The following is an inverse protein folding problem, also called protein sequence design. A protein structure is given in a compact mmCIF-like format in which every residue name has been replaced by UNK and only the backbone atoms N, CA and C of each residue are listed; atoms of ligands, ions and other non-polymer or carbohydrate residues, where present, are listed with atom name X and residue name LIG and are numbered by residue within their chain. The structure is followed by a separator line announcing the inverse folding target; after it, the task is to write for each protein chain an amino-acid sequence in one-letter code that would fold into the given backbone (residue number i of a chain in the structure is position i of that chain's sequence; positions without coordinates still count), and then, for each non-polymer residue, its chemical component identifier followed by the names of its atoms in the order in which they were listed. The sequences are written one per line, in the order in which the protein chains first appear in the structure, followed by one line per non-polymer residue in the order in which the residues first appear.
data_IF_422586965420
#
_entry.id   IF_422586965420
#
_cell.length_a   1.000
_cell.length_b   1.000
_cell.length_c   1.000
_cell.angle_alpha   90.00
_cell.angle_beta   90.00
_cell.angle_gamma   90.00
#
_symmetry.space_group_name_H-M   'P 1'
#
loop_
_entity.id
_entity.type
_entity.pdbx_description
1 polymer ?
#
# COMPACT_ATOMS: atom_id res chain seq x y z
N UNK A 1 15.96 -2.52 4.46
CA UNK A 1 15.16 -3.21 5.18
C UNK A 1 15.69 -2.96 6.77
N UNK A 2 14.69 -3.61 7.72
CA UNK A 2 15.17 -3.62 8.67
C UNK A 2 14.75 -4.78 9.28
N UNK A 3 15.52 -6.13 10.33
CA UNK A 3 15.52 -7.09 10.62
C UNK A 3 15.00 -8.34 9.53
N UNK A 4 14.89 -9.29 10.17
CA UNK A 4 14.49 -10.50 9.55
C UNK A 4 12.95 -11.38 8.92
N UNK A 5 12.47 -10.53 9.38
CA UNK A 5 11.21 -10.71 8.43
C UNK A 5 11.09 -11.72 7.45
N UNK A 6 10.58 -12.88 7.21
CA UNK A 6 10.61 -13.99 5.84
C UNK A 6 9.64 -13.11 4.87
N UNK A 7 9.09 -12.55 5.38
CA UNK A 7 7.93 -11.96 4.44
C UNK A 7 8.53 -10.53 3.54
N UNK A 8 8.95 -10.03 4.83
CA UNK A 8 9.27 -8.88 4.00
C UNK A 8 11.01 -8.62 3.30
N UNK A 9 11.67 -10.14 3.46
CA UNK A 9 12.66 -10.48 3.10
C UNK A 9 12.75 -11.02 1.76
N UNK A 10 11.43 -12.37 1.31
CA UNK A 10 11.06 -12.14 0.01
C UNK A 10 10.24 -11.06 -0.72
N UNK A 11 9.49 -10.15 -0.35
CA UNK A 11 9.18 -8.90 -1.43
C UNK A 11 10.17 -8.21 -1.31
N UNK A 12 11.55 -7.65 -0.46
CA UNK A 12 12.78 -7.25 -0.98
C UNK A 12 13.36 -7.92 -2.53
N UNK A 13 13.84 -9.14 -2.49
CA UNK A 13 14.02 -9.62 -3.23
C UNK A 13 13.86 -9.80 -4.62
N UNK A 14 12.33 -9.80 -4.22
CA UNK A 14 11.61 -9.94 -5.68
C UNK A 14 11.53 -8.48 -6.12
N UNK A 15 11.70 -7.33 -5.61
CA UNK A 15 11.92 -6.22 -5.95
C UNK A 15 13.14 -5.49 -6.53
N UNK A 16 14.27 -6.36 -6.05
CA UNK A 16 15.55 -6.60 -6.50
C UNK A 16 15.40 -6.99 -7.80
N UNK A 17 14.87 -8.04 -7.63
CA UNK A 17 15.29 -9.17 -9.40
C UNK A 17 14.36 -7.88 -10.69
N UNK A 18 13.10 -7.54 -9.90
CA UNK A 18 12.37 -6.87 -10.65
C UNK A 18 12.58 -5.63 -10.85
N UNK A 19 14.10 -4.54 -10.28
CA UNK A 19 14.74 -3.84 -11.00
C UNK A 19 15.34 -4.27 -11.62
N UNK A 20 16.22 -5.05 -11.90
CA UNK A 20 17.27 -5.84 -12.86
C UNK A 20 16.30 -6.03 -13.90
N UNK A 21 15.48 -6.50 -13.72
CA UNK A 21 14.46 -7.16 -14.93
C UNK A 21 13.95 -5.56 -16.05
N UNK A 22 13.94 -4.42 -15.56
CA UNK A 22 13.60 -3.31 -15.97
C UNK A 22 14.86 -2.57 -16.52
N UNK A 23 15.74 -2.89 -16.11
CA UNK A 23 17.12 -2.08 -16.08
C UNK A 23 17.38 -0.72 -15.01
N UNK A 24 16.41 -0.92 -14.18
CA UNK A 24 17.06 -0.15 -12.95
C UNK A 24 18.58 -0.66 -11.83
N UNK A 25 19.29 0.40 -11.53
CA UNK A 25 20.13 0.20 -10.69
C UNK A 25 19.69 0.60 -9.41
N UNK A 26 19.93 -0.93 -8.73
CA UNK A 26 19.53 -0.71 -7.06
C UNK A 26 20.03 -1.45 -6.23
N UNK A 27 19.81 -0.73 -5.33
CA UNK A 27 21.10 -1.37 -3.93
C UNK A 27 20.08 -1.76 -2.60
N UNK A 28 20.45 -2.94 -1.76
CA UNK A 28 20.00 -3.18 -0.60
C UNK A 28 20.29 -1.96 0.64
N UNK A 29 20.39 -1.90 1.26
CA UNK A 29 20.34 -1.22 2.37
C UNK A 29 19.96 -2.32 3.88
N UNK A 30 20.89 -2.87 4.30
CA UNK A 30 19.90 -3.60 5.49
C UNK A 30 20.58 -3.03 6.80
N UNK A 31 19.68 -3.35 8.29
CA UNK A 31 19.96 -3.16 9.68
C UNK A 31 19.36 -4.11 9.95
N UNK A 32 20.49 -4.66 11.00
CA UNK A 32 19.59 -5.34 12.21
C UNK A 32 18.34 -5.01 12.70
N UNK A 33 17.51 -6.34 13.72
CA UNK A 33 16.80 -5.76 14.49
C UNK A 33 16.89 -4.65 15.42
N UNK A 34 17.61 -4.14 16.10
CA UNK A 34 17.83 -3.49 16.93
C UNK A 34 18.88 -2.18 16.99
N UNK A 35 18.61 -1.71 15.31
CA UNK A 35 19.06 -0.51 15.00
C UNK A 35 18.23 0.63 16.08
N UNK A 36 18.88 2.01 15.86
CA UNK A 36 17.95 2.88 16.15
C UNK A 36 17.58 3.64 15.42
N UNK A 37 16.14 4.45 15.85
CA UNK A 37 15.88 5.49 15.10
C UNK A 37 16.01 6.52 14.47
N UNK A 38 16.75 6.64 15.25
CA UNK A 38 18.31 7.79 14.84
C UNK A 38 19.07 7.10 13.88
N UNK A 39 19.52 6.65 13.91
CA UNK A 39 20.63 5.81 13.05
C UNK A 39 19.91 5.43 11.66
N UNK A 40 18.58 5.11 11.66
CA UNK A 40 17.63 4.82 10.59
C UNK A 40 17.17 6.14 9.80
N UNK A 41 16.55 6.99 10.83
CA UNK A 41 16.74 8.72 10.47
C UNK A 41 17.78 8.71 9.39
N UNK A 42 18.89 8.96 10.08
CA UNK A 42 19.98 9.26 9.47
C UNK A 42 20.69 9.17 7.65
N UNK A 43 19.77 7.61 7.65
CA UNK A 43 19.88 6.99 6.92
C UNK A 43 18.76 7.71 5.84
N UNK A 44 17.76 8.00 5.97
CA UNK A 44 16.53 8.67 5.28
C UNK A 44 17.47 10.06 4.80
N UNK A 45 17.80 10.50 6.21
CA UNK A 45 18.14 11.99 5.32
C UNK A 45 19.59 11.76 4.52
N UNK A 46 20.45 10.76 4.32
CA UNK A 46 21.34 10.89 3.24
C UNK A 46 20.79 10.59 2.25
N UNK A 47 20.15 9.38 1.92
CA UNK A 47 19.32 9.31 0.59
C UNK A 47 18.33 10.43 0.07
N UNK A 48 17.88 11.17 1.19
CA UNK A 48 17.04 12.00 0.53
C UNK A 48 18.32 13.31 -0.43
N UNK A 49 19.06 13.35 0.33
CA UNK A 49 19.94 14.58 -0.33
C UNK A 49 21.51 13.99 -1.61
N UNK A 50 21.40 12.45 -1.48
CA UNK A 50 22.01 11.97 -2.48
C UNK A 50 21.28 12.13 -4.00
N UNK A 51 21.80 12.82 -4.85
CA UNK A 51 21.21 13.46 -5.86
C UNK A 51 21.33 12.25 -7.00
N UNK A 52 21.92 11.58 -6.61
CA UNK A 52 22.15 9.64 -7.77
C UNK A 52 21.55 9.02 -6.93
N UNK A 53 20.45 9.37 -6.44
CA UNK A 53 19.23 8.23 -5.59
C UNK A 53 17.95 8.87 -6.44
N UNK A 54 17.11 8.16 -7.54
CA UNK A 54 15.89 8.80 -7.77
C UNK A 54 15.02 8.46 -6.62
N UNK A 55 14.82 7.20 -6.27
CA UNK A 55 14.03 7.09 -5.12
C UNK A 55 14.22 6.02 -4.61
N UNK A 56 13.67 5.86 -3.31
CA UNK A 56 13.64 4.55 -2.20
C UNK A 56 12.32 4.08 -1.40
N UNK A 57 12.66 3.09 -1.27
CA UNK A 57 11.63 2.65 -0.15
C UNK A 57 12.61 2.06 1.15
N UNK A 58 11.41 2.53 2.09
CA UNK A 58 11.48 1.81 3.61
C UNK A 58 10.34 0.46 3.60
N UNK A 59 11.23 -0.52 3.84
CA UNK A 59 10.63 -1.95 3.94
C UNK A 59 9.69 -2.13 4.94
N UNK A 60 7.90 -2.39 5.42
CA UNK A 60 7.21 -2.07 6.43
C UNK A 60 7.15 -3.26 6.32
N UNK A 61 6.80 -4.19 7.60
CA UNK A 61 6.28 -3.24 9.28
C UNK A 61 7.94 -3.07 9.65
N UNK A 62 8.70 -2.61 10.61
CA UNK A 62 9.44 -1.97 11.21
C UNK A 62 9.20 -2.32 12.74
N UNK A 63 10.48 -2.86 13.08
CA UNK A 63 10.38 -2.97 14.70
C UNK A 63 9.96 -2.16 15.66
N UNK A 64 8.59 -2.56 16.98
CA UNK A 64 7.78 -2.11 17.66
C UNK A 64 8.59 -1.09 17.94
N UNK A 65 10.13 -0.72 17.92
CA UNK A 65 11.00 0.94 18.72
C UNK A 65 10.96 1.53 18.08
N UNK A 66 10.70 1.76 16.64
CA UNK A 66 11.17 2.32 15.80
C UNK A 66 9.24 2.96 15.36
N UNK A 67 9.25 4.51 15.32
CA UNK A 67 8.07 4.96 14.87
C UNK A 67 7.82 5.01 13.34
N UNK A 68 6.95 3.98 12.82
CA UNK A 68 6.91 4.15 11.07
C UNK A 68 6.64 5.58 10.59
N UNK A 69 5.67 5.94 11.53
CA UNK A 69 5.27 7.18 10.67
C UNK A 69 6.10 8.45 10.47
N UNK A 70 7.33 8.47 11.47
CA UNK A 70 7.84 9.40 11.70
C UNK A 70 9.13 9.00 10.64
N UNK A 71 9.18 7.74 9.83
CA UNK A 71 9.87 7.10 9.47
C UNK A 71 9.72 8.02 7.92
N UNK A 72 8.31 7.11 7.40
CA UNK A 72 7.76 7.61 6.80
C UNK A 72 7.49 9.46 6.02
N UNK A 73 7.30 10.16 7.10
CA UNK A 73 7.38 11.77 6.95
C UNK A 73 8.59 11.97 7.16
N UNK A 74 9.71 11.61 7.27
CA UNK A 74 10.86 11.27 6.70
C UNK A 74 11.52 11.76 5.58
N UNK A 75 11.05 10.58 5.07
CA UNK A 75 10.94 10.37 3.12
C UNK A 75 10.98 11.71 2.10
N UNK A 76 11.67 12.33 1.52
CA UNK A 76 11.33 13.38 0.45
C UNK A 76 10.17 13.10 -0.56
N UNK A 77 9.04 13.59 -0.76
CA UNK A 77 7.80 13.19 -1.44
C UNK A 77 8.00 13.55 -2.66
N UNK A 78 9.56 13.49 -3.71
CA UNK A 78 9.88 13.13 -4.72
C UNK A 78 10.52 11.73 -4.72
N UNK A 79 10.68 11.43 -3.78
CA UNK A 79 11.93 10.01 -3.81
C UNK A 79 11.28 9.02 -3.27
N UNK A 80 9.79 9.14 -2.65
CA UNK A 80 8.73 8.13 -1.96
C UNK A 80 7.46 7.13 -2.86
N UNK A 81 9.07 6.25 -3.68
CA UNK A 81 8.24 5.62 -4.57
C UNK A 81 7.27 5.00 -4.47
N UNK A 82 6.87 4.21 -3.11
CA UNK A 82 5.63 3.98 -2.25
C UNK A 82 4.57 4.60 -1.95
N UNK A 83 4.79 6.02 -2.19
CA UNK A 83 3.70 6.80 -2.20
C UNK A 83 2.97 7.13 -0.93
N UNK A 84 3.74 6.75 0.35
CA UNK A 84 2.73 6.94 1.90
C UNK A 84 3.32 7.89 2.05
N UNK A 85 4.35 9.30 1.75
CA UNK A 85 4.02 10.35 2.38
C UNK A 85 2.95 11.16 2.56
N UNK A 86 2.53 11.65 3.15
CA UNK A 86 1.37 12.39 3.19
C UNK A 86 1.14 13.54 2.06
N UNK A 87 2.46 13.68 1.53
CA UNK A 87 2.31 14.48 0.33
C UNK A 87 1.86 14.08 -0.36
N UNK A 88 2.53 12.85 -1.30
CA UNK A 88 1.86 11.69 -1.91
C UNK A 88 0.40 11.24 -1.65
N UNK A 89 0.12 10.42 -0.51
CA UNK A 89 -1.42 10.69 -0.05
C UNK A 89 -2.34 11.60 -0.60
N UNK A 90 -2.10 12.70 0.05
CA UNK A 90 -2.47 14.06 -0.27
C UNK A 90 -3.05 14.61 -1.80
N UNK A 91 -2.20 14.47 -2.75
CA UNK A 91 -1.80 14.70 -3.90
C UNK A 91 -2.67 13.58 -4.47
N UNK A 92 -2.68 12.16 -4.16
CA UNK A 92 -3.22 10.93 -4.45
C UNK A 92 -4.83 11.13 -4.49
N UNK A 93 -5.21 11.60 -3.17
CA UNK A 93 -6.74 11.62 -2.61
C UNK A 93 -7.50 12.71 -3.42
N UNK A 94 -6.89 14.19 -4.44
CA UNK A 94 -7.23 14.74 -5.00
C UNK A 94 -7.39 15.15 -6.30
N UNK A 95 -5.81 13.60 -7.16
CA UNK A 95 -5.92 13.27 -8.75
C UNK A 95 -4.50 14.03 -8.90
N UNK A 96 -4.22 14.78 -8.26
CA UNK A 96 -2.54 15.25 -8.85
C UNK A 96 -1.76 14.10 -8.99
N UNK A 97 -0.70 14.27 -9.86
CA UNK A 97 0.44 13.47 -10.36
C UNK A 97 1.64 13.67 -9.19
N UNK A 98 1.09 12.03 -8.43
CA UNK A 98 2.20 11.61 -7.86
C UNK A 98 2.43 10.20 -7.50
N UNK A 99 3.55 9.87 -6.88
CA UNK A 99 3.26 8.35 -6.67
C UNK A 99 2.64 7.73 -5.91
N UNK A 100 2.08 6.62 -6.74
CA UNK A 100 0.67 5.73 -5.55
C UNK A 100 1.14 4.84 -5.43
N UNK A 101 0.75 3.63 -4.40
CA UNK A 101 1.19 2.92 -3.76
C UNK A 101 0.79 1.54 -4.84
N UNK A 102 1.70 0.80 -5.15
CA UNK A 102 2.19 -0.25 -6.22
C UNK A 102 0.98 -1.12 -6.44
N UNK A 103 0.32 -1.74 -5.06
CA UNK A 103 -0.70 -2.93 -4.98
C UNK A 103 -1.79 -2.18 -5.09
N UNK A 104 -2.68 -0.80 -4.42
CA UNK A 104 -3.79 -0.39 -4.98
C UNK A 104 -3.35 0.19 -6.79
N UNK A 105 -2.37 0.70 -6.91
CA UNK A 105 -2.32 0.53 -8.31
C UNK A 105 -2.69 -0.18 -9.45
N UNK A 106 -2.11 -1.59 -9.38
CA UNK A 106 -2.08 -3.02 -9.71
C UNK A 106 -3.28 -2.98 -9.56
N UNK A 107 -4.14 -3.43 -8.38
CA UNK A 107 -5.69 -3.75 -8.41
C UNK A 107 -6.79 -3.16 -9.34
N UNK A 108 -6.37 -1.75 -9.36
CA UNK A 108 -7.15 -0.71 -10.42
C UNK A 108 -6.80 -1.22 -11.58
N UNK A 109 -6.00 -1.74 -12.08
CA UNK A 109 -5.54 -1.78 -14.23
C UNK A 109 -6.27 -3.23 -13.86
N UNK A 110 -6.49 -3.86 -13.01
CA UNK A 110 -7.18 -5.27 -13.06
C UNK A 110 -8.53 -4.82 -12.94
N UNK A 111 -9.21 -3.81 -12.57
CA UNK A 111 -10.69 -3.29 -12.31
C UNK A 111 -11.21 -2.28 -13.48
N UNK A 112 -11.54 -2.99 -14.48
CA UNK A 112 -11.68 -1.76 -15.86
C UNK A 112 -13.00 -1.40 -15.72
N UNK A 113 -13.92 -1.20 -14.73
CA UNK A 113 -15.72 -1.10 -14.62
C UNK A 113 -16.20 -0.33 -13.67
N UNK A 114 -16.82 0.61 -13.80
CA UNK A 114 -17.81 1.02 -12.58
C UNK A 114 -18.52 0.33 -12.35
N UNK A 115 -18.70 0.31 -10.91
CA UNK A 115 -19.47 -0.76 -10.13
C UNK A 115 -19.42 -0.36 -8.62
N UNK A 116 -20.60 -0.82 -7.50
CA UNK A 116 -20.44 -0.67 -6.40
C UNK A 116 -19.35 -1.27 -5.59
N UNK A 117 -18.17 -0.85 -4.93
CA UNK A 117 -16.90 -1.40 -4.34
C UNK A 117 -16.80 -1.39 -3.14
N UNK A 118 -16.92 -2.56 -2.03
CA UNK A 118 -16.63 -2.82 -0.76
C UNK A 118 -14.85 -2.46 -0.84
N UNK A 119 -14.41 -1.91 0.52
CA UNK A 119 -13.33 -2.28 0.61
C UNK A 119 -13.26 -2.52 2.19
N UNK A 120 -12.71 -3.37 2.19
CA UNK A 120 -12.65 -4.71 4.10
C UNK A 120 -11.05 -4.04 4.23
N UNK A 121 -11.27 -3.45 5.36
CA UNK A 121 -9.59 -2.66 5.83
C UNK A 121 -9.90 -1.03 5.47
N UNK A 122 -8.78 -0.54 6.38
CA UNK A 122 -8.44 1.07 5.98
C UNK A 122 -6.73 1.31 7.10
N UNK A 123 -6.24 0.28 6.42
CA UNK A 123 -4.70 0.26 6.58
C UNK A 123 -4.03 2.35 5.72
N UNK A 124 -3.33 2.79 5.89
CA UNK A 124 -2.37 3.85 5.02
C UNK A 124 -2.02 3.13 4.05
N UNK A 125 -1.26 1.69 3.66
CA UNK A 125 -0.60 0.99 2.61
C UNK A 125 -1.51 0.70 1.43
N UNK A 126 -2.88 0.33 2.13
CA UNK A 126 -3.66 -0.19 1.11
C UNK A 126 -5.17 0.13 1.01
N UNK A 127 -6.08 -0.25 2.04
CA UNK A 127 -7.34 0.31 2.37
C UNK A 127 -7.82 1.55 2.01
N UNK A 128 -6.84 2.30 2.44
CA UNK A 128 -7.75 3.59 2.52
C UNK A 128 -6.66 4.59 0.93
N UNK A 129 -5.43 4.17 0.66
CA UNK A 129 -5.48 4.09 -1.17
C UNK A 129 -6.32 3.65 -2.03
N UNK A 130 -6.55 2.21 -1.49
CA UNK A 130 -7.52 1.49 -2.64
C UNK A 130 -9.31 2.63 -2.30
N UNK A 131 -9.29 3.12 -1.59
CA UNK A 131 -10.83 3.57 -0.92
C UNK A 131 -10.53 4.92 -2.41
N UNK A 132 -9.75 5.28 -2.21
CA UNK A 132 -9.01 6.59 -2.72
C UNK A 132 -9.12 6.53 -4.19
N UNK A 133 -8.62 5.45 -4.58
CA UNK A 133 -8.30 5.31 -6.26
C UNK A 133 -9.80 4.57 -7.29
N UNK A 134 -10.10 3.77 -6.31
CA UNK A 134 -11.54 2.86 -6.67
C UNK A 134 -12.59 4.73 -6.55
N UNK A 135 -12.84 5.45 -5.90
CA UNK A 135 -13.62 6.84 -6.08
C UNK A 135 -13.47 7.71 -7.20
N UNK A 136 -11.83 7.68 -7.70
CA UNK A 136 -11.66 8.64 -8.73
C UNK A 136 -11.82 8.27 -10.20
N UNK A 137 -12.67 9.59 -10.79
CA UNK A 137 -13.26 9.81 -12.33
C UNK A 137 -12.17 8.62 -13.00
N UNK A 138 -10.69 8.98 -12.87
CA UNK A 138 -9.70 8.62 -13.88
C UNK A 138 -9.48 6.96 -13.50
N UNK A 139 -9.75 6.25 -12.56
CA UNK A 139 -9.60 5.02 -11.79
C UNK A 139 -10.79 4.21 -11.90
N UNK A 140 -11.50 3.94 -10.73
CA UNK A 140 -12.34 3.04 -10.28
C UNK A 140 -13.71 3.69 -10.30
N UNK A 141 -13.84 4.93 -10.42
CA UNK A 141 -15.21 5.63 -10.93
C UNK A 141 -16.06 5.09 -9.94
N UNK A 142 -15.76 4.46 -9.13
CA UNK A 142 -16.98 3.14 -8.27
C UNK A 142 -17.62 4.15 -6.98
N UNK A 143 -18.57 3.57 -6.66
CA UNK A 143 -19.36 4.18 -5.20
C UNK A 143 -18.52 3.34 -4.10
N UNK A 144 -17.61 3.88 -3.72
CA UNK A 144 -16.82 3.11 -2.50
C UNK A 144 -17.47 2.98 -0.87
N UNK A 145 -17.92 1.94 -0.35
CA UNK A 145 -17.74 1.46 0.98
C UNK A 145 -16.81 0.97 1.54
N UNK A 146 -15.92 1.89 2.88
CA UNK A 146 -14.85 1.13 3.72
C UNK A 146 -15.68 0.62 4.79
N UNK A 147 -15.24 -0.95 4.85
CA UNK A 147 -15.66 -1.73 5.92
C UNK A 147 -14.24 -1.93 6.87
N UNK A 148 -14.59 -1.81 8.41
CA UNK A 148 -13.62 -2.30 9.28
C UNK A 148 -14.48 -3.17 10.72
N UNK A 149 -13.69 -3.34 11.75
CA UNK A 149 -13.96 -4.32 12.87
C UNK A 149 -15.02 -3.55 13.70
N UNK A 150 -15.42 -2.22 13.30
CA UNK A 150 -16.81 -1.24 13.84
C UNK A 150 -17.27 -1.34 12.96
N UNK A 151 -17.77 -1.82 11.86
CA UNK A 151 -19.17 -2.18 10.47
C UNK A 151 -19.59 -2.62 11.63
N UNK A 152 -20.98 -2.40 11.39
CA UNK A 152 -21.72 -3.14 11.32
C UNK A 152 -22.83 -3.66 10.28
N UNK A 153 -22.84 -3.52 9.72
CA UNK A 153 -23.54 -3.66 8.35
C UNK A 153 -22.73 -4.23 7.39
N UNK A 154 -21.49 -5.28 7.56
CA UNK A 154 -19.82 -5.51 7.51
C UNK A 154 -20.84 -7.00 5.74
N UNK A 155 -21.68 -7.28 6.48
CA UNK A 155 -22.14 -8.66 5.30
C UNK A 155 -23.01 -8.04 4.83
N UNK A 156 -24.38 -7.21 5.09
CA UNK A 156 -25.02 -6.68 3.81
C UNK A 156 -24.21 -5.61 2.71
N UNK A 157 -23.55 -4.95 3.33
CA UNK A 157 -22.50 -4.38 2.09
C UNK A 157 -21.72 -5.21 0.98
N UNK A 158 -21.12 -6.10 1.60
CA UNK A 158 -20.72 -7.20 1.21
C UNK A 158 -21.37 -7.74 0.05
N UNK A 159 -22.77 -7.95 0.12
CA UNK A 159 -23.92 -8.76 -0.45
C UNK A 159 -24.19 -7.98 -1.33
N UNK A 160 -23.92 -6.99 -1.53
CA UNK A 160 -24.83 -5.84 -2.63
C UNK A 160 -23.60 -5.09 -3.57
N UNK A 161 -22.32 -5.36 -3.24
CA UNK A 161 -20.89 -5.02 -4.09
C UNK A 161 -20.57 -5.38 -4.89
N UNK A 162 -20.36 -5.16 -6.23
CA UNK A 162 -19.85 -5.99 -7.14
C UNK A 162 -18.53 -6.06 -7.36
N UNK A 163 -17.59 -5.65 -6.45
CA UNK A 163 -16.30 -5.42 -5.91
C UNK A 163 -16.17 -5.66 -5.05
N UNK A 164 -15.82 -6.70 -3.94
CA UNK A 164 -14.96 -6.82 -2.80
C UNK A 164 -12.82 -6.94 -2.77
N UNK A 165 -12.86 -6.05 -2.04
CA UNK A 165 -11.60 -5.69 -2.26
C UNK A 165 -11.27 -6.37 -0.57
N UNK A 166 -10.72 -7.47 -0.21
CA UNK A 166 -10.13 -8.22 1.04
C UNK A 166 -8.82 -7.61 1.31
N UNK A 167 -8.63 -6.62 2.34
CA UNK A 167 -7.13 -5.69 2.92
C UNK A 167 -7.19 -5.88 4.08
N UNK A 168 -7.55 -6.95 4.94
CA UNK A 168 -7.27 -7.52 6.49
C UNK A 168 -6.36 -8.66 6.72
N UNK A 169 -6.03 -9.10 6.16
CA UNK A 169 -5.07 -9.97 6.45
C UNK A 169 -5.76 -11.22 7.60
N UNK A 170 -6.88 -11.59 6.84
CA UNK A 170 -7.38 -12.71 7.45
C UNK A 170 -8.14 -13.55 6.30
N UNK A 171 -6.97 -14.81 6.61
CA UNK A 171 -7.30 -15.93 5.62
C UNK A 171 -9.16 -16.48 5.79
N UNK A 172 -10.13 -16.81 4.55
CA UNK A 172 -11.42 -17.10 4.87
C UNK A 172 -12.13 -16.42 5.48
N UNK A 173 -12.01 -14.71 5.75
CA UNK A 173 -12.92 -13.87 6.07
C UNK A 173 -14.40 -13.56 5.40
N UNK A 174 -13.91 -13.67 4.07
CA UNK A 174 -15.24 -13.50 2.95
C UNK A 174 -15.50 -15.03 2.65
N UNK A 175 -17.04 -14.83 2.83
CA UNK A 175 -17.50 -16.14 3.07
C UNK A 175 -18.49 -16.19 1.81
N UNK A 176 -19.12 -17.25 1.24
CA UNK A 176 -19.97 -17.08 0.02
C UNK A 176 -21.11 -17.02 0.58
N UNK A 177 -21.79 -16.25 1.93
CA UNK A 177 -22.69 -15.95 1.95
C UNK A 177 -22.89 -14.14 2.01
N UNK A 178 -21.36 -13.88 1.54
CA UNK A 178 -21.29 -12.46 1.84
C UNK A 178 -20.84 -12.12 0.42
N UNK A 179 -21.57 -13.18 -0.61
CA UNK A 179 -20.61 -12.45 -1.88
C UNK A 179 -21.96 -12.93 -3.07
N UNK A 180 -22.41 -11.61 -3.94
CA UNK A 180 -23.55 -12.24 -4.68
C UNK A 180 -23.10 -13.09 -6.36
N UNK A 181 -23.80 -13.44 -6.91
CA UNK A 181 -23.41 -13.85 -7.99
C UNK A 181 -22.56 -13.02 -8.46
N UNK A 182 -21.47 -13.35 -9.38
CA UNK A 182 -20.52 -12.39 -10.66
C UNK A 182 -20.12 -11.06 -9.95
N UNK A 183 -20.06 -11.55 -8.48
CA UNK A 183 -19.00 -10.30 -8.19
C UNK A 183 -17.81 -10.41 -8.40
N UNK A 184 -16.83 -9.13 -8.11
CA UNK A 184 -15.03 -9.55 -7.97
C UNK A 184 -14.87 -9.50 -6.89
N UNK A 185 -13.86 -10.34 -6.50
CA UNK A 185 -13.02 -10.72 -5.09
C UNK A 185 -11.51 -9.99 -5.53
N UNK A 186 -10.74 -9.31 -4.85
CA UNK A 186 -9.75 -9.30 -4.71
C UNK A 186 -9.54 -9.43 -3.26
N UNK A 187 -8.29 -10.52 -3.20
CA UNK A 187 -7.61 -11.00 -1.61
C UNK A 187 -6.19 -10.45 -1.74
N UNK A 188 -6.15 -9.60 -0.98
CA UNK A 188 -4.71 -8.97 -1.33
C UNK A 188 -4.02 -9.44 0.43
N UNK A 189 -4.41 -10.16 1.29
CA UNK A 189 -3.99 -11.01 2.11
C UNK A 189 -4.15 -10.33 3.56
#
# INVERSE_FOLDING_TARGET
LVGHDGGSETYVKNKVIACEDCGFESSLIRYEADVTEAELLACVDRLNQDASVDGFIVQLPLPAHIDEQKVIERIDSRKDVDGFTPINVGRMSIGLPCFIPATPKGIVELLRRYKRCVVLGRSNIVGKPMAMLMMQKAFGNATVTVCHSHSTTLKEDCRQADIIIAAIGRPGFVTADMVKPGAVIIDVG
#
